data_IF_550199247848
#
_entry.id   IF_550199247848
#
_cell.length_a   1.000
_cell.length_b   1.000
_cell.length_c   1.000
_cell.angle_alpha   90.00
_cell.angle_beta   90.00
_cell.angle_gamma   90.00
#
_symmetry.space_group_name_H-M   'P 1'
#
loop_
_entity.id
_entity.type
_entity.pdbx_description
1 polymer ?
#
# COMPACT_ATOMS: atom_id res chain seq x y z
N UNK A 1 14.08 22.47 -16.50
CA UNK A 1 12.88 21.68 -16.42
C UNK A 1 12.16 22.38 -14.94
N UNK A 2 11.03 22.74 -14.96
CA UNK A 2 10.73 23.11 -13.33
C UNK A 2 10.18 22.14 -12.64
N UNK A 3 10.36 21.38 -11.97
CA UNK A 3 9.60 20.06 -11.40
C UNK A 3 9.18 20.49 -10.08
N UNK A 4 7.75 20.92 -10.18
CA UNK A 4 7.12 21.33 -8.49
C UNK A 4 7.00 19.91 -7.57
N UNK A 5 7.10 20.19 -6.53
CA UNK A 5 7.48 18.84 -5.76
C UNK A 5 5.77 18.23 -5.62
N UNK A 6 6.06 17.33 -5.71
CA UNK A 6 4.36 16.53 -5.44
C UNK A 6 3.81 16.46 -4.19
N UNK A 7 2.64 16.96 -4.61
CA UNK A 7 1.63 17.18 -3.19
C UNK A 7 0.64 15.95 -3.08
N UNK A 8 -0.07 16.67 -1.92
CA UNK A 8 -1.07 15.45 -1.47
C UNK A 8 -2.55 15.71 -2.36
N UNK A 9 -3.06 14.73 -2.82
CA UNK A 9 -4.14 14.21 -3.80
C UNK A 9 -3.49 14.27 -5.72
N UNK A 10 -2.41 14.80 -5.74
CA UNK A 10 -1.94 14.58 -6.87
C UNK A 10 -1.35 13.00 -7.64
N UNK A 11 -2.04 12.53 -9.06
CA UNK A 11 -2.28 11.94 -9.69
C UNK A 11 -0.95 11.49 -10.10
N UNK A 12 0.19 10.56 -9.09
CA UNK A 12 1.62 10.62 -10.11
C UNK A 12 1.58 9.40 -10.93
N UNK A 13 2.29 9.71 -11.45
CA UNK A 13 3.37 7.92 -11.88
C UNK A 13 4.79 8.45 -11.59
N UNK A 14 5.25 7.12 -10.98
CA UNK A 14 6.88 6.58 -10.72
C UNK A 14 6.89 5.58 -10.70
N UNK A 15 8.22 5.08 -11.08
CA UNK A 15 8.59 4.09 -11.14
C UNK A 15 8.65 3.00 -9.87
N UNK A 16 7.98 1.91 -10.01
CA UNK A 16 7.74 0.52 -9.30
C UNK A 16 9.03 0.56 -7.77
N UNK A 17 8.76 0.64 -6.61
CA UNK A 17 9.78 1.04 -6.08
C UNK A 17 10.22 -0.31 -5.10
N UNK A 18 10.85 -1.39 -6.22
CA UNK A 18 11.57 -2.55 -6.05
C UNK A 18 12.73 -1.56 -5.86
N UNK A 19 13.83 -2.40 -5.52
CA UNK A 19 15.19 -2.70 -5.63
C UNK A 19 15.69 -2.62 -7.10
N UNK A 20 16.68 -2.63 -7.51
CA UNK A 20 17.26 -2.69 -8.62
C UNK A 20 17.36 -4.29 -9.15
N UNK A 21 17.23 -5.49 -8.19
CA UNK A 21 17.45 -6.64 -8.42
C UNK A 21 16.01 -7.07 -8.58
N UNK A 22 15.59 -7.90 -10.02
CA UNK A 22 14.28 -8.79 -10.44
C UNK A 22 14.68 -10.18 -10.46
N UNK A 23 14.08 -10.84 -10.56
CA UNK A 23 13.88 -12.26 -10.82
C UNK A 23 13.29 -12.13 -12.32
N UNK A 24 14.33 -12.12 -13.27
CA UNK A 24 13.78 -12.10 -14.53
C UNK A 24 13.35 -13.59 -15.20
N UNK A 25 12.10 -13.70 -14.64
CA UNK A 25 10.79 -14.59 -15.01
C UNK A 25 9.82 -13.86 -15.41
N UNK A 26 8.64 -13.68 -16.27
CA UNK A 26 7.85 -13.59 -16.55
C UNK A 26 6.47 -13.22 -15.44
N UNK A 27 6.56 -14.23 -14.46
CA UNK A 27 5.31 -13.95 -13.19
C UNK A 27 6.16 -12.91 -12.13
N UNK A 28 7.56 -12.50 -12.53
CA UNK A 28 8.21 -11.76 -11.16
C UNK A 28 8.01 -10.15 -11.67
N UNK A 29 9.00 -9.81 -11.12
CA UNK A 29 8.87 -7.96 -11.21
C UNK A 29 8.48 -7.46 -10.41
N UNK A 30 7.70 -5.88 -11.16
CA UNK A 30 6.55 -5.41 -9.90
C UNK A 30 5.09 -6.14 -9.35
N UNK A 31 5.08 -7.59 -10.06
CA UNK A 31 3.48 -8.63 -9.94
C UNK A 31 4.41 -9.23 -7.93
N UNK A 32 5.47 -9.77 -8.02
CA UNK A 32 6.34 -10.65 -7.51
C UNK A 32 7.79 -10.09 -6.91
N UNK A 33 8.20 -8.98 -6.24
CA UNK A 33 8.88 -8.50 -6.57
C UNK A 33 10.44 -9.65 -5.68
N UNK A 34 11.53 -9.56 -6.16
CA UNK A 34 12.54 -10.17 -5.48
C UNK A 34 12.38 -9.91 -3.91
N UNK A 35 12.42 -8.84 -3.51
CA UNK A 35 12.07 -8.53 -2.38
C UNK A 35 11.39 -9.39 -1.58
N UNK A 36 10.04 -9.59 -1.57
CA UNK A 36 9.04 -10.16 -1.47
C UNK A 36 9.00 -11.95 -1.63
N UNK A 37 9.75 -12.12 -2.81
CA UNK A 37 10.21 -13.52 -3.25
C UNK A 37 11.28 -13.86 -2.05
N UNK A 38 11.86 -13.01 -1.48
CA UNK A 38 13.44 -13.32 -0.17
C UNK A 38 12.57 -13.72 0.78
N UNK A 39 11.47 -12.69 1.61
CA UNK A 39 10.95 -12.84 2.14
C UNK A 39 9.77 -13.78 2.86
N UNK A 40 9.27 -14.35 1.76
CA UNK A 40 8.34 -15.79 1.43
C UNK A 40 9.43 -16.58 1.76
N UNK A 41 10.65 -16.89 1.05
CA UNK A 41 11.57 -17.90 1.15
C UNK A 41 12.13 -18.15 2.54
N UNK A 42 12.41 -17.06 2.85
CA UNK A 42 12.94 -16.91 4.35
C UNK A 42 11.97 -17.02 5.47
N UNK A 43 10.87 -17.00 4.96
CA UNK A 43 9.60 -17.22 5.98
C UNK A 43 10.05 -16.24 7.12
N UNK A 44 10.22 -14.54 6.38
CA UNK A 44 9.95 -13.98 7.32
C UNK A 44 11.55 -13.17 7.48
N UNK A 45 12.62 -14.03 7.26
CA UNK A 45 14.01 -13.46 7.32
C UNK A 45 14.42 -13.41 5.95
N UNK A 46 14.33 -12.12 5.73
CA UNK A 46 15.12 -11.64 3.90
C UNK A 46 16.33 -12.15 3.26
N UNK A 47 17.15 -12.09 3.94
CA UNK A 47 19.07 -12.71 4.38
C UNK A 47 18.80 -13.91 4.25
N UNK A 48 17.83 -14.82 4.71
CA UNK A 48 18.13 -16.54 4.49
C UNK A 48 17.25 -16.68 3.25
N UNK A 49 16.48 -15.94 3.06
CA UNK A 49 15.46 -16.26 1.77
C UNK A 49 16.74 -15.54 0.45
N UNK A 50 17.08 -14.79 0.54
CA UNK A 50 18.30 -14.09 -1.01
C UNK A 50 19.14 -15.31 -0.94
N UNK A 51 19.20 -16.00 0.39
CA UNK A 51 20.52 -17.39 0.50
C UNK A 51 19.90 -18.45 -0.52
N UNK A 52 18.71 -18.44 -0.11
CA UNK A 52 18.16 -19.25 -0.72
C UNK A 52 17.49 -19.34 -2.53
N UNK A 53 17.42 -18.36 -2.76
CA UNK A 53 17.06 -17.64 -4.35
C UNK A 53 19.18 -17.86 -4.64
N UNK A 54 20.30 -17.51 -4.10
CA UNK A 54 21.26 -17.14 -4.66
C UNK A 54 21.53 -18.83 -4.98
N UNK A 55 21.53 -19.69 -4.49
CA UNK A 55 21.90 -20.89 -4.89
C UNK A 55 20.50 -21.83 -5.68
N UNK A 56 19.59 -20.91 -6.13
CA UNK A 56 18.98 -21.66 -7.31
C UNK A 56 18.77 -20.93 -8.49
N UNK A 57 19.98 -20.57 -9.22
CA UNK A 57 19.95 -19.33 -9.98
C UNK A 57 18.36 -20.03 -11.28
N UNK A 58 18.85 -21.31 -11.75
CA UNK A 58 17.83 -22.01 -12.74
C UNK A 58 16.32 -21.44 -12.60
N UNK A 59 16.05 -21.72 -11.04
CA UNK A 59 14.79 -21.62 -11.00
C UNK A 59 14.51 -19.81 -10.26
N UNK A 60 15.59 -18.82 -10.11
CA UNK A 60 15.54 -17.76 -9.80
C UNK A 60 16.71 -17.01 -10.44
N UNK A 61 16.70 -16.60 -12.10
CA UNK A 61 17.68 -16.00 -12.83
C UNK A 61 17.37 -14.69 -12.19
N UNK A 62 18.52 -14.06 -11.52
CA UNK A 62 18.63 -12.82 -11.85
C UNK A 62 19.05 -11.88 -12.56
N UNK A 63 18.42 -10.47 -12.46
CA UNK A 63 19.24 -9.82 -13.56
C UNK A 63 18.70 -7.95 -12.29
N UNK A 64 19.71 -7.50 -13.00
CA UNK A 64 19.58 -6.04 -12.42
C UNK A 64 18.65 -4.85 -13.04
N UNK A 65 18.03 -4.41 -13.02
CA UNK A 65 17.21 -3.34 -13.82
C UNK A 65 17.33 -2.09 -12.96
N UNK A 66 17.96 -1.16 -14.10
CA UNK A 66 17.70 0.37 -13.22
C UNK A 66 16.48 0.59 -13.21
N UNK A 67 16.47 1.63 -12.67
CA UNK A 67 14.96 2.39 -11.93
C UNK A 67 13.98 2.72 -13.26
N UNK A 68 14.58 3.48 -14.25
CA UNK A 68 14.27 3.90 -15.58
C UNK A 68 13.53 2.32 -16.06
N UNK A 69 14.28 1.28 -15.91
CA UNK A 69 13.60 -0.15 -16.63
C UNK A 69 12.43 -0.79 -15.83
N UNK A 70 12.14 -0.34 -14.15
CA UNK A 70 11.41 -0.89 -13.48
C UNK A 70 10.03 -0.49 -14.29
N UNK A 71 8.56 -0.80 -13.56
CA UNK A 71 7.54 -1.11 -14.29
C UNK A 71 6.39 0.25 -13.33
N UNK A 72 6.35 0.96 -14.73
CA UNK A 72 5.41 2.70 -14.00
C UNK A 72 4.07 2.44 -13.58
N UNK A 73 4.19 2.86 -12.63
CA UNK A 73 2.54 3.05 -11.42
C UNK A 73 1.74 3.87 -11.60
N UNK A 74 0.86 4.45 -11.57
CA UNK A 74 -0.26 6.03 -11.46
C UNK A 74 -0.91 5.45 -10.24
N UNK A 75 -0.60 6.15 -9.21
CA UNK A 75 -1.44 6.35 -7.74
C UNK A 75 -1.28 7.54 -7.64
N UNK A 76 -2.61 7.80 -6.38
CA UNK A 76 -2.35 9.24 -5.83
C UNK A 76 -1.26 9.22 -4.48
N UNK A 77 -0.89 10.30 -4.31
CA UNK A 77 -0.17 10.71 -3.55
C UNK A 77 -1.31 11.56 -2.33
N UNK A 78 -1.15 10.03 -1.00
CA UNK A 78 -2.23 10.43 -0.40
C UNK A 78 -1.36 10.91 1.12
N UNK A 79 -0.10 10.65 1.27
CA UNK A 79 0.77 11.32 2.08
C UNK A 79 2.35 11.89 1.74
N UNK A 80 2.61 13.09 2.23
CA UNK A 80 3.82 13.22 1.73
C UNK A 80 4.88 13.36 3.03
N UNK A 81 6.34 13.33 2.61
CA UNK A 81 7.25 13.50 3.75
C UNK A 81 6.91 14.38 4.80
N UNK A 82 6.99 13.23 6.22
CA UNK A 82 6.63 14.39 7.15
C UNK A 82 5.09 14.24 7.79
N UNK A 83 4.05 13.66 7.44
CA UNK A 83 3.20 13.14 7.41
C UNK A 83 2.73 12.17 8.59
N UNK A 84 1.85 12.18 9.23
CA UNK A 84 1.31 10.67 9.98
C UNK A 84 -0.09 10.44 9.09
N UNK A 85 0.42 9.26 8.75
CA UNK A 85 -0.95 8.77 8.38
C UNK A 85 -1.37 7.33 9.34
N UNK A 86 -2.46 7.15 8.87
CA UNK A 86 -3.69 6.18 9.13
C UNK A 86 -4.91 6.03 8.37
N UNK A 87 -5.37 4.73 8.39
CA UNK A 87 -6.40 4.50 7.52
C UNK A 87 -7.39 3.70 8.11
N UNK A 88 -8.51 4.44 8.97
CA UNK A 88 -9.66 3.78 9.75
C UNK A 88 -11.11 3.73 9.30
N UNK A 89 -11.25 2.10 8.83
CA UNK A 89 -12.51 2.13 7.99
C UNK A 89 -12.13 2.16 6.25
N UNK A 90 -11.27 2.33 6.12
CA UNK A 90 -10.53 2.66 4.63
C UNK A 90 -10.42 4.59 4.15
N UNK A 91 -11.04 5.29 5.20
CA UNK A 91 -10.45 6.67 5.21
C UNK A 91 -9.46 6.57 6.04
N UNK A 92 -8.63 7.79 5.29
CA UNK A 92 -7.29 8.10 5.14
C UNK A 92 -7.44 9.59 5.96
N UNK A 93 -6.44 9.41 7.19
CA UNK A 93 -6.36 10.31 8.22
C UNK A 93 -4.77 10.98 7.97
N UNK A 94 -4.76 12.13 7.76
CA UNK A 94 -3.08 12.87 7.70
C UNK A 94 -3.20 13.49 9.16
N UNK A 95 -2.15 13.42 9.63
CA UNK A 95 -2.10 14.31 10.76
C UNK A 95 -3.21 14.40 12.07
N UNK A 96 -3.58 13.66 11.61
CA UNK A 96 -5.15 12.80 12.92
C UNK A 96 -6.44 13.85 12.04
N UNK A 97 -6.35 14.13 11.01
CA UNK A 97 -7.49 14.71 10.29
C UNK A 97 -8.21 13.81 9.44
N UNK A 98 -9.17 13.93 8.99
CA UNK A 98 -9.93 13.03 7.63
C UNK A 98 -9.34 13.58 6.72
N UNK A 99 -9.13 12.91 5.96
CA UNK A 99 -8.79 13.46 4.19
C UNK A 99 -9.98 13.12 3.66
N UNK A 100 -11.01 13.61 2.62
CA UNK A 100 -12.09 13.58 1.93
C UNK A 100 -11.65 12.29 1.15
N UNK A 101 -12.42 11.63 0.40
CA UNK A 101 -12.27 10.31 -0.51
C UNK A 101 -12.19 11.73 -1.69
N UNK A 102 -11.35 10.87 -2.99
CA UNK A 102 -11.88 11.76 -3.86
C UNK A 102 -12.82 11.17 -4.79
N UNK A 103 -13.98 11.94 -5.19
CA UNK A 103 -15.13 11.08 -5.93
C UNK A 103 -15.35 10.22 -6.67
N UNK A 104 -14.40 9.94 -7.10
CA UNK A 104 -13.59 8.60 -8.05
C UNK A 104 -13.37 7.71 -7.56
N UNK A 105 -13.04 7.62 -6.05
CA UNK A 105 -12.03 6.54 -5.63
C UNK A 105 -13.59 5.81 -5.19
N UNK A 106 -13.21 4.24 -5.29
CA UNK A 106 -13.81 2.81 -5.26
C UNK A 106 -13.43 2.00 -3.97
N UNK A 107 -14.29 1.43 -3.69
CA UNK A 107 -14.61 0.89 -2.72
C UNK A 107 -15.53 -0.43 -2.83
N UNK A 108 -15.75 -1.71 -2.27
CA UNK A 108 -16.99 -2.59 -1.91
C UNK A 108 -17.15 -2.27 -0.78
N UNK A 109 -18.64 -2.15 -1.00
CA UNK A 109 -19.78 -1.55 0.69
C UNK A 109 -20.90 -2.90 0.62
N UNK A 110 -20.95 -3.20 1.73
CA UNK A 110 -22.63 -3.91 2.01
C UNK A 110 -23.82 -2.61 1.81
N UNK A 111 -24.46 -2.98 1.25
CA UNK A 111 -25.48 -2.14 0.86
C UNK A 111 -27.07 -2.63 0.91
N UNK A 112 -27.69 -1.96 2.06
CA UNK A 112 -28.99 -2.72 1.92
C UNK A 112 -30.26 -1.82 1.78
N UNK A 113 -31.30 -2.01 0.43
CA UNK A 113 -31.85 -1.36 -0.17
C UNK A 113 -33.25 -1.65 0.31
N UNK A 114 -34.55 -1.05 0.42
CA UNK A 114 -35.70 -1.29 0.96
C UNK A 114 -36.38 -2.83 -0.30
N UNK A 115 -36.01 -2.71 -1.53
CA UNK A 115 -36.40 -3.61 -3.07
C UNK A 115 -35.22 -4.23 -3.10
N UNK A 116 -35.21 -5.09 -3.98
CA UNK A 116 -33.99 -5.31 -4.97
C UNK A 116 -34.03 -4.46 -5.84
N UNK A 117 -32.25 -3.88 -6.00
CA UNK A 117 -32.54 -3.28 -6.97
C UNK A 117 -32.40 -3.92 -8.62
N UNK A 118 -32.85 -2.86 -9.47
CA UNK A 118 -32.95 -2.76 -10.76
C UNK A 118 -31.55 -2.61 -11.67
N UNK A 119 -30.91 -3.94 -12.22
CA UNK A 119 -29.62 -3.70 -12.48
C UNK A 119 -29.43 -2.33 -13.19
N UNK A 120 -30.24 -2.09 -14.43
CA UNK A 120 -30.09 -1.48 -15.29
C UNK A 120 -29.95 0.30 -14.74
N UNK A 121 -30.54 0.47 -13.44
CA UNK A 121 -30.91 1.52 -12.74
C UNK A 121 -29.45 1.40 -12.18
N UNK A 122 -28.87 0.52 -11.69
CA UNK A 122 -27.77 0.64 -10.78
C UNK A 122 -26.73 0.83 -11.88
N UNK A 123 -26.57 0.53 -13.25
CA UNK A 123 -25.60 0.74 -14.05
C UNK A 123 -25.67 2.32 -14.74
N UNK A 124 -26.92 2.87 -15.21
CA UNK A 124 -27.10 3.99 -15.42
C UNK A 124 -27.10 5.44 -14.46
N UNK A 125 -27.26 5.06 -13.16
CA UNK A 125 -27.57 6.31 -11.80
C UNK A 125 -26.35 6.07 -11.26
N UNK A 126 -25.70 4.48 -10.99
CA UNK A 126 -24.72 4.63 -10.13
C UNK A 126 -23.23 4.03 -10.40
N UNK A 127 -23.36 3.72 -11.89
CA UNK A 127 -22.76 3.35 -12.40
C UNK A 127 -21.98 2.04 -11.67
N UNK A 128 -22.58 1.02 -11.51
CA UNK A 128 -22.68 -0.35 -11.22
C UNK A 128 -22.49 -1.47 -11.86
N UNK A 129 -21.72 -1.80 -12.48
CA UNK A 129 -22.13 -3.20 -13.25
C UNK A 129 -22.00 -4.46 -12.85
N UNK A 130 -23.51 -4.84 -13.32
CA UNK A 130 -23.55 -6.61 -12.93
C UNK A 130 -22.52 -7.45 -13.51
N UNK A 131 -22.63 -6.89 -14.93
CA UNK A 131 -21.53 -7.92 -16.06
C UNK A 131 -20.30 -7.56 -15.21
N UNK A 132 -19.78 -6.89 -14.80
CA UNK A 132 -18.28 -6.87 -14.43
C UNK A 132 -18.01 -7.66 -12.92
N UNK A 133 -18.93 -7.87 -12.60
CA UNK A 133 -18.88 -8.34 -10.87
C UNK A 133 -18.72 -7.04 -10.01
N UNK A 134 -19.28 -5.91 -10.10
CA UNK A 134 -19.60 -5.08 -9.47
C UNK A 134 -21.01 -5.36 -8.44
N UNK A 135 -21.41 -6.42 -8.45
CA UNK A 135 -22.51 -6.13 -7.65
C UNK A 135 -23.28 -7.62 -7.25
N UNK A 136 -23.22 -7.91 -6.18
CA UNK A 136 -23.41 -9.51 -5.87
C UNK A 136 -24.93 -9.30 -4.75
N UNK A 137 -25.47 -10.23 -4.65
CA UNK A 137 -26.69 -10.47 -3.59
C UNK A 137 -26.12 -11.10 -2.48
N UNK A 138 -25.61 -10.39 -1.24
CA UNK A 138 -25.28 -11.37 0.10
C UNK A 138 -26.34 -11.63 1.41
N UNK A 139 -27.42 -11.12 0.74
CA UNK A 139 -28.70 -11.33 1.90
C UNK A 139 -29.98 -10.69 0.94
N UNK A 140 -31.29 -10.75 2.04
CA UNK A 140 -32.57 -9.96 1.97
C UNK A 140 -32.14 -8.72 1.35
N UNK A 141 -32.29 -8.00 0.76
CA UNK A 141 -32.01 -6.67 0.20
C UNK A 141 -30.91 -6.11 0.73
N UNK A 142 -30.17 -6.92 0.79
CA UNK A 142 -28.35 -6.58 1.36
C UNK A 142 -27.31 -7.16 -0.13
N UNK A 143 -26.57 -6.32 -0.41
CA UNK A 143 -25.46 -6.25 -1.80
C UNK A 143 -24.79 -6.11 -1.24
N UNK A 144 -23.52 -6.71 -2.09
CA UNK A 144 -22.07 -6.16 -1.81
C UNK A 144 -21.78 -5.72 -3.44
N UNK A 145 -21.50 -4.24 -3.05
CA UNK A 145 -21.58 -3.36 -4.37
C UNK A 145 -20.29 -2.79 -4.47
N UNK A 146 -19.51 -2.24 -5.41
CA UNK A 146 -18.39 -2.23 -5.84
C UNK A 146 -18.57 -0.15 -6.37
N UNK A 147 -18.53 0.86 -4.97
CA UNK A 147 -19.38 2.30 -5.16
C UNK A 147 -18.01 3.12 -5.01
N UNK A 148 -18.11 4.05 -6.58
CA UNK A 148 -17.35 5.43 -6.05
C UNK A 148 -18.25 6.45 -5.10
N UNK A 149 -16.84 7.08 -4.63
CA UNK A 149 -17.84 8.35 -3.48
C UNK A 149 -18.89 9.08 -3.74
N UNK A 150 -18.95 9.15 -4.80
CA UNK A 150 -19.89 10.08 -5.46
C UNK A 150 -21.53 8.96 -5.49
N UNK A 151 -21.72 7.54 -5.86
CA UNK A 151 -22.83 7.28 -6.04
C UNK A 151 -23.28 6.46 -4.72
N UNK A 152 -22.14 6.36 -3.80
CA UNK A 152 -22.45 5.83 -2.12
C UNK A 152 -23.36 7.59 -1.53
N UNK A 153 -22.69 8.48 -2.03
CA UNK A 153 -23.53 9.46 -1.24
C UNK A 153 -25.05 9.57 -1.88
N UNK A 154 -25.05 9.72 -3.56
CA UNK A 154 -26.04 9.65 -4.26
C UNK A 154 -27.38 8.92 -3.84
N UNK A 155 -26.62 7.47 -3.70
CA UNK A 155 -27.86 6.64 -2.90
C UNK A 155 -28.55 6.71 -1.72
N UNK A 156 -27.41 7.27 -0.75
CA UNK A 156 -27.91 7.73 0.74
C UNK A 156 -28.95 9.40 0.44
N UNK A 157 -28.64 10.00 0.07
CA UNK A 157 -29.52 11.29 0.04
C UNK A 157 -30.49 11.34 -0.85
N UNK A 158 -30.79 10.13 -2.04
CA UNK A 158 -32.15 9.80 -2.67
C UNK A 158 -32.64 8.63 -1.92
N UNK A 159 -32.29 8.28 -1.12
CA UNK A 159 -33.43 6.92 -0.23
C UNK A 159 -33.09 5.25 -1.21
N UNK A 160 -32.02 5.74 -1.88
CA UNK A 160 -31.95 4.46 -2.58
C UNK A 160 -31.91 2.93 -1.69
N UNK A 161 -30.89 3.50 -1.07
CA UNK A 161 -30.43 2.63 0.10
C UNK A 161 -30.22 3.30 1.48
N UNK A 162 -30.66 2.27 2.41
CA UNK A 162 -31.06 2.65 3.98
C UNK A 162 -29.92 2.36 4.83
N UNK A 163 -28.81 1.63 4.52
CA UNK A 163 -27.71 1.69 4.93
C UNK A 163 -26.26 1.27 3.88
N UNK A 164 -25.27 1.68 3.96
CA UNK A 164 -24.03 1.88 3.35
C UNK A 164 -22.89 1.43 4.26
N UNK A 165 -22.02 0.07 4.46
CA UNK A 165 -21.44 0.04 5.47
C UNK A 165 -19.86 -0.34 4.61
N UNK A 166 -18.41 0.04 4.79
CA UNK A 166 -17.77 -0.73 3.82
C UNK A 166 -17.42 -2.22 3.76
N UNK A 167 -17.14 -2.63 3.33
CA UNK A 167 -16.50 -4.31 3.42
C UNK A 167 -15.48 -4.07 3.51
N UNK A 168 -15.18 -4.40 4.85
CA UNK A 168 -13.62 -4.10 5.32
C UNK A 168 -12.82 -5.58 5.34
N UNK A 169 -11.91 -5.48 4.90
CA UNK A 169 -11.18 -6.91 5.10
C UNK A 169 -10.91 -6.81 6.53
N UNK A 170 -11.25 -8.23 6.11
CA UNK A 170 -10.74 -9.18 8.18
C UNK A 170 -9.77 -8.97 8.25
N UNK A 171 -9.88 -8.29 9.71
CA UNK A 171 -8.27 -8.07 10.55
C UNK A 171 -7.55 -9.22 11.08
N UNK A 172 -7.46 -10.11 10.22
CA UNK A 172 -6.97 -11.61 10.15
C UNK A 172 -5.40 -12.12 10.92
N UNK A 173 -4.93 -11.35 11.83
CA UNK A 173 -3.79 -12.13 12.07
C UNK A 173 -2.65 -11.11 12.25
N UNK A 174 -2.36 -9.90 10.85
CA UNK A 174 -1.86 -9.08 10.80
C UNK A 174 -0.37 -9.81 9.43
N UNK A 175 0.17 -9.00 8.93
CA UNK A 175 1.26 -9.40 7.72
C UNK A 175 0.61 -9.71 6.56
N UNK A 176 -0.26 -9.31 5.91
CA UNK A 176 -0.38 -9.28 4.63
C UNK A 176 -0.07 -7.63 4.31
N UNK A 177 -0.23 -6.91 5.24
CA UNK A 177 0.17 -5.49 4.59
C UNK A 177 1.47 -5.26 5.38
N UNK A 178 1.78 -3.98 4.79
CA UNK A 178 3.51 -3.39 4.99
C UNK A 178 3.33 -2.85 6.24
N UNK A 179 4.62 -3.35 7.33
CA UNK A 179 5.82 -3.81 7.10
C UNK A 179 5.84 -5.43 6.38
N UNK A 180 4.40 -6.21 6.70
CA UNK A 180 4.64 -7.68 6.35
C UNK A 180 5.19 -8.71 7.43
N UNK A 181 4.48 -8.12 8.82
CA UNK A 181 4.94 -8.97 9.95
C UNK A 181 3.80 -8.76 11.00
N UNK A 182 3.63 -9.70 11.28
CA UNK A 182 2.42 -10.45 12.41
C UNK A 182 2.47 -9.20 13.47
N UNK A 183 3.35 -8.77 14.23
CA UNK A 183 3.49 -7.83 15.35
C UNK A 183 2.69 -6.28 15.14
N UNK A 184 2.20 -6.33 13.67
CA UNK A 184 1.64 -5.33 13.19
C UNK A 184 0.70 -5.72 12.98
N UNK A 185 -1.19 -5.68 13.22
CA UNK A 185 -2.32 -5.91 13.58
C UNK A 185 -3.47 -5.13 12.29
N UNK A 186 -2.50 -4.76 11.56
CA UNK A 186 -2.39 -3.90 10.18
C UNK A 186 -3.15 -4.77 9.31
N UNK A 187 -4.75 -3.75 8.58
CA UNK A 187 -4.85 -4.25 7.04
C UNK A 187 -5.24 -3.77 6.25
N UNK A 188 -5.43 -3.60 4.97
CA UNK A 188 -6.00 -2.52 3.81
C UNK A 188 -7.09 -1.45 4.27
N UNK A 189 -8.08 -1.86 5.17
CA UNK A 189 -8.54 -0.72 5.50
C UNK A 189 -8.60 0.06 6.90
N UNK A 190 -7.97 -1.18 7.99
CA UNK A 190 -7.33 -0.19 9.23
C UNK A 190 -6.09 -0.43 9.29
N UNK A 191 -5.30 0.54 9.31
CA UNK A 191 -3.16 0.70 8.09
C UNK A 191 -3.68 1.61 9.65
N UNK A 192 -1.91 1.38 10.07
CA UNK A 192 -1.20 2.83 11.04
C UNK A 192 -1.76 2.48 12.16
N UNK A 193 -1.16 3.88 13.03
CA UNK A 193 -0.57 5.41 12.39
C UNK A 193 1.13 4.87 12.16
N UNK A 194 1.54 5.52 10.73
CA UNK A 194 2.18 5.43 10.23
C UNK A 194 3.15 6.57 10.03
N UNK A 195 4.30 7.40 10.01
CA UNK A 195 4.77 7.87 9.68
C UNK A 195 5.71 8.08 8.76
N UNK A 196 5.38 9.11 7.78
CA UNK A 196 6.14 8.85 6.40
C UNK A 196 7.71 9.82 6.52
N UNK A 197 8.54 9.00 6.06
CA UNK A 197 9.93 9.48 6.57
C UNK A 197 9.87 10.83 5.75
N UNK A 198 10.84 11.56 5.98
CA UNK A 198 11.38 12.88 5.59
C UNK A 198 12.65 13.89 5.32
N UNK A 199 13.36 13.75 4.55
CA UNK A 199 14.91 14.64 4.70
C UNK A 199 15.00 15.27 5.72
N UNK A 200 16.44 14.80 6.15
CA UNK A 200 16.43 15.74 7.51
C UNK A 200 16.19 15.20 9.14
N UNK A 201 14.66 14.10 8.82
CA UNK A 201 14.25 14.11 10.18
C UNK A 201 15.64 13.01 10.72
N UNK A 202 15.44 13.05 12.28
CA UNK A 202 15.78 11.64 12.62
C UNK A 202 14.75 10.79 13.16
N UNK A 203 15.07 9.55 13.16
CA UNK A 203 13.98 8.16 13.94
C UNK A 203 14.52 7.50 15.19
N UNK A 204 14.22 7.58 15.89
CA UNK A 204 14.38 6.54 17.16
C UNK A 204 14.43 5.00 16.59
N UNK A 205 15.71 4.22 16.91
CA UNK A 205 15.91 2.79 16.50
C UNK A 205 15.12 1.93 17.39
N UNK A 206 14.23 1.13 17.14
CA UNK A 206 13.52 0.32 18.29
C UNK A 206 13.00 -0.96 17.26
N UNK A 207 12.27 -2.16 17.45
CA UNK A 207 12.00 -3.12 16.93
C UNK A 207 10.85 -2.40 16.15
N UNK A 208 9.64 -1.88 16.28
CA UNK A 208 8.94 -1.60 15.43
C UNK A 208 9.34 -1.05 14.36
N UNK A 209 9.90 0.52 14.60
CA UNK A 209 11.05 1.21 13.47
C UNK A 209 11.53 1.11 12.55
N UNK A 210 12.26 -0.23 13.11
CA UNK A 210 13.21 -1.07 12.12
C UNK A 210 12.28 -1.84 10.90
N UNK A 211 10.94 -2.90 11.75
CA UNK A 211 10.31 -3.26 10.95
C UNK A 211 10.05 -2.39 9.75
N UNK A 212 9.50 -0.93 9.73
CA UNK A 212 9.20 0.05 9.37
C UNK A 212 9.89 0.31 8.06
N UNK A 213 10.91 0.94 8.75
CA UNK A 213 12.29 1.67 8.11
C UNK A 213 13.25 0.84 7.53
N UNK A 214 13.51 -0.32 7.87
CA UNK A 214 15.01 -0.94 7.41
C UNK A 214 15.04 -1.12 5.73
N UNK A 215 13.69 -1.11 5.27
CA UNK A 215 13.83 -1.11 3.37
C UNK A 215 14.06 0.24 2.93
N UNK A 216 13.44 1.22 3.69
CA UNK A 216 13.96 2.86 3.09
C UNK A 216 15.61 2.66 3.79
N UNK A 217 16.12 2.52 4.60
CA UNK A 217 17.17 2.82 4.99
C UNK A 217 18.33 1.62 4.00
N UNK A 218 17.72 0.84 4.15
CA UNK A 218 18.70 -0.18 3.50
C UNK A 218 18.96 -0.21 2.05
N UNK A 219 17.82 -0.38 1.57
CA UNK A 219 17.56 -0.65 -0.10
C UNK A 219 17.44 0.57 -0.81
N UNK A 220 16.51 1.69 -0.67
CA UNK A 220 16.31 3.15 -1.03
C UNK A 220 17.97 4.25 -0.87
N UNK A 221 18.01 4.64 0.82
CA UNK A 221 18.81 4.89 1.02
C UNK A 221 20.68 4.15 0.51
N UNK A 222 20.90 2.91 0.37
CA UNK A 222 21.82 2.39 -0.09
C UNK A 222 22.62 2.26 1.23
N UNK A 223 22.36 1.76 2.10
CA UNK A 223 23.46 1.53 3.43
C UNK A 223 23.22 -0.04 3.79
N UNK A 224 24.52 -0.54 4.60
CA UNK A 224 24.65 -1.70 5.13
C UNK A 224 23.54 -1.64 6.38
N UNK A 225 22.69 -2.22 6.57
CA UNK A 225 21.74 -1.61 8.18
C UNK A 225 21.50 -3.01 8.12
N UNK A 226 21.28 -3.88 9.93
CA UNK A 226 20.93 -4.86 10.13
C UNK A 226 20.52 -4.35 11.52
N UNK A 227 19.88 -5.73 12.48
CA UNK A 227 19.75 -5.78 13.22
C UNK A 227 20.45 -7.35 14.36
N UNK A 228 21.27 -7.35 15.36
CA UNK A 228 21.92 -8.00 15.74
C UNK A 228 22.04 -7.96 17.57
N UNK A 229 21.70 -9.17 18.28
CA UNK A 229 21.76 -9.21 19.67
C UNK A 229 20.82 -7.95 20.14
N UNK A 230 19.67 -7.67 19.47
CA UNK A 230 19.08 -6.86 20.19
C UNK A 230 19.29 -5.22 19.72
N UNK A 231 20.44 -4.72 19.02
CA UNK A 231 21.28 -3.81 18.94
C UNK A 231 21.29 -3.63 17.17
N UNK A 232 21.38 -1.83 16.93
CA UNK A 232 21.20 -1.57 15.35
C UNK A 232 22.22 -0.89 14.90
N UNK A 233 22.77 -1.71 13.64
CA UNK A 233 24.08 -1.75 13.22
C UNK A 233 23.89 -0.63 11.63
N UNK A 234 24.85 0.49 11.63
CA UNK A 234 24.42 1.28 10.28
C UNK A 234 26.05 0.83 9.99
N UNK A 235 26.38 0.49 8.40
CA UNK A 235 27.67 0.60 7.74
C UNK A 235 29.07 0.38 9.00
N UNK A 236 28.77 -0.48 9.49
CA UNK A 236 29.75 -1.14 10.58
C UNK A 236 29.62 -0.67 12.01
N UNK A 237 28.72 -0.29 12.03
CA UNK A 237 28.24 1.11 13.74
C UNK A 237 27.61 0.72 14.40
N UNK A 238 27.39 0.84 15.61
CA UNK A 238 26.29 0.78 16.56
C UNK A 238 25.43 2.14 16.36
N UNK A 239 24.34 1.96 16.37
CA UNK A 239 23.17 3.17 16.30
C UNK A 239 22.13 3.37 16.99
N UNK A 240 21.55 4.38 17.45
CA UNK A 240 20.42 4.37 18.04
C UNK A 240 19.24 5.18 17.52
N UNK A 241 19.34 5.83 16.46
CA UNK A 241 18.88 6.85 15.36
C UNK A 241 19.09 6.52 14.00
N UNK A 242 18.34 6.88 13.33
CA UNK A 242 18.75 7.39 11.79
C UNK A 242 18.51 8.82 11.21
N UNK A 243 18.75 9.44 10.48
CA UNK A 243 18.44 10.13 9.90
C UNK A 243 18.37 9.78 8.13
N UNK A 244 16.78 10.64 7.76
CA UNK A 244 16.69 10.13 6.63
C UNK A 244 17.39 11.22 5.57
N UNK A 245 17.98 10.71 4.12
CA UNK A 245 18.27 11.11 3.24
C UNK A 245 17.75 11.98 2.02
N UNK A 246 16.16 11.61 2.15
CA UNK A 246 15.31 11.47 1.06
C UNK A 246 13.95 12.13 1.72
N UNK A 247 13.37 12.59 0.93
CA UNK A 247 11.63 12.31 1.41
C UNK A 247 10.77 11.20 0.30
N UNK A 248 9.64 11.00 1.28
CA UNK A 248 9.18 9.64 0.85
C UNK A 248 7.20 10.07 0.37
N UNK A 249 6.89 8.97 0.13
CA UNK A 249 5.67 9.77 -0.24
C UNK A 249 5.08 8.19 0.04
N UNK A 250 3.28 8.44 0.67
CA UNK A 250 2.36 7.32 0.81
C UNK A 250 1.68 7.33 -0.72
N UNK A 251 1.08 6.33 -1.63
CA UNK A 251 0.43 6.38 -2.64
C UNK A 251 -0.44 5.45 -2.38
N UNK A 252 -1.89 5.61 -3.16
CA UNK A 252 -3.01 4.68 -2.97
C UNK A 252 -3.10 5.05 -4.18
N UNK A 253 -4.17 3.95 -4.73
CA UNK A 253 -5.12 3.31 -5.67
C UNK A 253 -6.23 3.88 -5.39
N UNK A 254 -6.86 4.63 -6.86
CA UNK A 254 -8.29 5.37 -6.62
C UNK A 254 -9.36 4.05 -5.68
N UNK A 255 -9.10 2.57 -7.03
CA UNK A 255 -9.96 1.52 -6.73
C UNK A 255 -9.08 1.06 -5.54
N UNK A 256 -9.79 1.47 -4.18
CA UNK A 256 -9.12 1.18 -2.80
C UNK A 256 -8.75 -0.30 -2.31
N UNK A 257 -9.64 -1.34 -2.92
CA UNK A 257 -9.72 -2.50 -2.92
C UNK A 257 -9.11 -3.20 -3.81
N UNK A 258 -9.45 -2.80 -4.97
CA UNK A 258 -8.20 -3.74 -5.95
C UNK A 258 -7.09 -2.80 -6.49
N UNK A 259 -6.79 -1.94 -5.74
CA UNK A 259 -4.72 -1.69 -5.95
C UNK A 259 -4.15 -2.52 -4.95
N UNK A 260 -3.21 -2.60 -5.72
CA UNK A 260 -1.73 -2.98 -5.01
C UNK A 260 -0.82 -1.44 -4.86
N UNK A 261 -0.81 -1.37 -3.74
CA UNK A 261 -0.31 0.47 -3.29
C UNK A 261 0.97 0.54 -2.17
N UNK A 262 0.96 1.62 -1.54
CA UNK A 262 1.89 1.30 -0.16
C UNK A 262 1.54 0.71 0.50
N UNK A 263 0.25 0.50 0.99
CA UNK A 263 -0.59 -0.56 1.68
C UNK A 263 0.05 -1.78 1.76
N UNK A 264 1.01 -2.04 1.13
CA UNK A 264 1.53 -3.60 0.73
C UNK A 264 2.76 -2.97 0.43
N UNK A 265 3.58 -2.91 -0.42
CA UNK A 265 4.85 -2.21 -0.82
C UNK A 265 5.97 -1.12 -0.03
N UNK A 266 5.13 -0.14 1.10
CA UNK A 266 5.60 0.99 1.44
C UNK A 266 5.89 2.21 1.26
N UNK A 267 6.33 2.54 1.41
CA UNK A 267 7.40 4.40 1.31
C UNK A 267 7.73 4.40 -0.49
N UNK A 268 7.59 5.43 -1.20
CA UNK A 268 8.00 5.66 -2.60
C UNK A 268 8.85 6.88 -2.34
N UNK A 269 10.14 6.33 -2.74
CA UNK A 269 11.53 7.36 -2.06
C UNK A 269 11.06 8.51 -3.47
N UNK A 270 11.30 9.57 -3.13
CA UNK A 270 11.36 10.80 -3.78
C UNK A 270 12.63 10.81 -5.60
N UNK A 271 13.28 9.36 -5.25
CA UNK A 271 13.80 9.47 -6.56
C UNK A 271 13.30 8.37 -8.05
N UNK A 272 12.19 8.04 -7.27
CA UNK A 272 11.44 6.66 -8.18
C UNK A 272 10.74 7.82 -9.60
#
# INVERSE_FOLDING_TARGET
>A
WFESPVKRNDAVVFNFPAGDTVINLPNFQSKDPYYDVCRRMGRGNIDEGRKIILNDPDNYPLAIHPVDKSDNYIKRCVGIAGDLLEVRKGIVFINGKEEPLPPNSEAFYIVTTKLVPDTDILKEEYDVDYEKGEYESVGINTFRMLLTARAKEKMLQNGFATSIILDEAFNGGGGEVFPNNQSFKWSRDNYGPVWIPKKNMPVQLNDSNYLLYERAIRVYEKNEFFKKDGKFYLNGKEVSSYTFKMNYYWMMGDNRQGSQDSRYWGFVPEDR
#
